data_IF_079891631702
#
_entry.id   IF_079891631702
#
_cell.length_a   1.000
_cell.length_b   1.000
_cell.length_c   1.000
_cell.angle_alpha   90.00
_cell.angle_beta   90.00
_cell.angle_gamma   90.00
#
_symmetry.space_group_name_H-M   'P 1'
#
loop_
_entity.id
_entity.type
_entity.pdbx_description
1 polymer ?
#
# COMPACT_ATOMS: atom_id res chain seq x y z
N UNK A 1 -21.26 -14.10 22.52
CA UNK A 1 -20.25 -13.22 21.73
C UNK A 1 -19.58 -14.51 21.21
N UNK A 2 -19.64 -15.15 20.79
CA UNK A 2 -18.58 -15.88 20.19
C UNK A 2 -18.54 -16.70 19.50
N UNK A 3 -19.78 -16.48 18.16
CA UNK A 3 -19.94 -17.40 16.49
C UNK A 3 -18.95 -16.90 15.80
N UNK A 4 -17.73 -15.66 16.05
CA UNK A 4 -17.05 -14.88 14.80
C UNK A 4 -15.60 -15.02 14.90
N UNK A 5 -15.32 -16.41 15.80
CA UNK A 5 -13.71 -17.20 15.92
C UNK A 5 -13.84 -18.57 15.34
N UNK A 6 -13.33 -17.95 14.12
CA UNK A 6 -12.54 -19.55 13.36
C UNK A 6 -13.29 -20.14 12.17
N UNK A 7 -13.67 -19.08 11.44
CA UNK A 7 -13.85 -19.82 9.66
C UNK A 7 -12.17 -19.84 8.91
N UNK A 8 -11.55 -20.98 9.77
CA UNK A 8 -10.71 -21.56 8.49
C UNK A 8 -11.45 -22.53 7.66
N UNK A 9 -11.85 -21.97 6.71
CA UNK A 9 -12.58 -22.52 5.68
C UNK A 9 -11.35 -23.66 5.29
N UNK A 10 -11.98 -24.84 5.71
CA UNK A 10 -11.13 -26.01 5.21
C UNK A 10 -10.54 -26.80 3.80
N UNK A 11 -12.04 -26.01 2.80
CA UNK A 11 -11.68 -25.99 1.35
C UNK A 11 -9.96 -25.09 1.09
N UNK A 12 -9.65 -24.32 1.86
CA UNK A 12 -8.12 -23.23 1.11
C UNK A 12 -7.23 -24.36 1.56
N UNK A 13 -7.43 -25.08 3.33
CA UNK A 13 -6.39 -25.69 3.59
C UNK A 13 -6.32 -27.04 2.30
N UNK A 14 -7.20 -27.76 2.25
CA UNK A 14 -7.53 -29.42 1.76
C UNK A 14 -6.91 -28.89 0.17
N UNK A 15 -7.37 -27.83 -0.20
CA UNK A 15 -6.46 -27.16 -1.64
C UNK A 15 -5.03 -27.04 -1.93
N UNK A 16 -4.76 -26.32 -1.05
CA UNK A 16 -3.53 -26.72 -0.80
C UNK A 16 -2.58 -27.78 -0.58
N UNK A 17 -3.43 -28.52 0.48
CA UNK A 17 -2.68 -30.10 0.64
C UNK A 17 -2.78 -30.92 -0.43
N UNK A 18 -3.75 -31.02 -1.62
CA UNK A 18 -4.10 -31.40 -2.44
C UNK A 18 -2.69 -30.74 -3.66
N UNK A 19 -2.54 -29.76 -3.53
CA UNK A 19 -1.00 -29.29 -4.33
C UNK A 19 -0.20 -29.64 -4.19
N UNK A 20 0.46 -29.86 -2.77
CA UNK A 20 1.37 -29.81 -1.82
C UNK A 20 1.66 -31.56 -2.52
N UNK A 21 0.83 -32.10 -2.06
CA UNK A 21 0.61 -33.67 -1.95
C UNK A 21 0.96 -34.32 -3.59
N UNK A 22 -0.06 -33.49 -4.34
CA UNK A 22 0.35 -33.72 -5.59
C UNK A 22 1.55 -34.08 -6.37
N UNK A 23 2.24 -32.36 -6.16
CA UNK A 23 3.95 -32.25 -6.36
C UNK A 23 4.42 -33.51 -5.65
N UNK A 24 4.78 -33.86 -4.43
CA UNK A 24 5.08 -34.88 -4.00
C UNK A 24 5.17 -35.73 -4.61
N UNK A 25 3.88 -36.38 -4.90
CA UNK A 25 3.86 -37.52 -6.20
C UNK A 25 4.23 -37.56 -7.51
N UNK A 26 4.07 -36.56 -8.23
CA UNK A 26 4.92 -36.17 -9.01
C UNK A 26 6.72 -36.41 -9.53
N UNK A 27 7.24 -35.80 -8.14
CA UNK A 27 8.34 -35.45 -8.04
C UNK A 27 8.60 -36.76 -7.65
N UNK A 28 8.45 -37.79 -6.69
CA UNK A 28 8.65 -38.88 -6.45
C UNK A 28 8.69 -39.64 -7.51
N UNK A 29 7.55 -39.72 -8.12
CA UNK A 29 6.92 -40.88 -9.13
C UNK A 29 8.11 -40.76 -10.28
N UNK A 30 9.04 -39.33 -10.60
CA UNK A 30 9.41 -39.04 -11.56
C UNK A 30 11.55 -39.48 -11.14
N UNK A 31 11.43 -39.39 -10.28
CA UNK A 31 12.62 -39.68 -9.51
C UNK A 31 12.77 -41.29 -9.22
N UNK A 32 11.76 -42.14 -9.01
CA UNK A 32 11.56 -43.24 -9.16
C UNK A 32 12.09 -44.23 -10.96
N UNK A 33 11.34 -43.19 -11.93
CA UNK A 33 11.37 -43.42 -13.15
C UNK A 33 13.20 -43.26 -13.54
N UNK A 34 13.65 -42.64 -13.52
CA UNK A 34 15.05 -41.98 -13.54
C UNK A 34 15.82 -43.35 -12.27
N UNK A 35 15.55 -43.48 -11.94
CA UNK A 35 16.81 -44.97 -11.89
C UNK A 35 16.44 -46.01 -12.24
N UNK A 36 15.51 -46.67 -13.27
CA UNK A 36 15.10 -47.28 -14.16
C UNK A 36 16.06 -47.00 -15.74
N UNK A 37 17.18 -47.97 -16.00
CA UNK A 37 17.86 -47.68 -17.17
C UNK A 37 17.02 -47.05 -18.30
N UNK A 38 16.07 -48.13 -18.68
CA UNK A 38 15.32 -48.21 -20.23
C UNK A 38 14.15 -46.78 -19.85
N UNK A 39 14.14 -45.91 -18.65
CA UNK A 39 13.19 -45.17 -18.68
C UNK A 39 13.66 -43.91 -18.16
N UNK A 40 15.03 -43.75 -18.05
CA UNK A 40 16.27 -42.29 -18.16
C UNK A 40 15.84 -41.28 -19.39
N UNK A 41 15.92 -41.70 -20.25
CA UNK A 41 15.80 -40.66 -21.26
C UNK A 41 14.70 -39.57 -21.34
N UNK A 42 13.53 -40.82 -20.93
CA UNK A 42 12.39 -40.18 -20.76
C UNK A 42 11.77 -39.18 -19.74
N UNK A 43 12.28 -39.64 -18.54
CA UNK A 43 12.03 -38.85 -17.67
C UNK A 43 12.87 -37.61 -17.59
N UNK A 44 14.01 -37.94 -18.27
CA UNK A 44 14.83 -36.40 -18.54
C UNK A 44 14.54 -35.46 -19.75
N UNK A 45 13.57 -36.08 -20.37
CA UNK A 45 12.75 -35.18 -21.29
C UNK A 45 11.20 -34.83 -20.54
N UNK A 46 10.92 -35.59 -19.74
CA UNK A 46 9.47 -34.76 -18.92
C UNK A 46 9.96 -33.67 -18.06
N UNK A 47 11.19 -34.23 -17.00
CA UNK A 47 11.96 -33.15 -16.35
C UNK A 47 12.11 -31.62 -17.16
N UNK A 48 12.56 -31.88 -18.64
CA UNK A 48 13.00 -30.68 -19.45
C UNK A 48 12.04 -29.66 -19.58
N UNK A 49 10.96 -30.68 -19.85
CA UNK A 49 9.70 -30.10 -20.15
C UNK A 49 9.11 -29.27 -19.23
N UNK A 50 8.67 -30.06 -18.10
CA UNK A 50 8.26 -29.68 -16.71
C UNK A 50 9.40 -27.94 -16.22
N UNK A 51 10.48 -28.24 -16.81
CA UNK A 51 11.36 -27.29 -16.43
C UNK A 51 10.95 -25.94 -16.97
N UNK A 52 10.68 -25.84 -18.48
CA UNK A 52 10.16 -24.59 -18.94
C UNK A 52 8.72 -24.68 -18.91
N UNK A 53 8.21 -24.99 -18.38
CA UNK A 53 6.33 -25.38 -17.78
C UNK A 53 6.40 -24.75 -16.20
N UNK A 54 7.40 -24.48 -15.83
CA UNK A 54 7.46 -24.20 -14.13
C UNK A 54 7.91 -22.56 -14.16
N UNK A 55 8.83 -22.16 -15.56
CA UNK A 55 9.40 -20.82 -15.54
C UNK A 55 8.19 -20.41 -15.97
N UNK A 56 7.77 -20.86 -17.12
CA UNK A 56 6.33 -20.12 -17.46
C UNK A 56 4.72 -19.63 -16.32
N UNK A 57 4.97 -20.81 -15.63
CA UNK A 57 4.26 -20.78 -14.19
C UNK A 57 4.50 -19.21 -13.31
N UNK A 58 6.03 -19.38 -13.71
CA UNK A 58 6.81 -18.11 -12.94
C UNK A 58 6.68 -17.10 -13.28
N UNK A 59 6.45 -17.05 -14.73
CA UNK A 59 6.72 -15.73 -15.26
C UNK A 59 5.21 -14.95 -14.96
N UNK A 60 3.78 -15.88 -14.92
CA UNK A 60 2.59 -15.76 -14.76
C UNK A 60 2.31 -15.05 -13.21
N UNK A 61 3.42 -15.56 -12.83
CA UNK A 61 2.91 -15.38 -10.75
C UNK A 61 4.06 -14.38 -10.45
N UNK A 62 4.27 -13.61 -11.75
CA UNK A 62 5.74 -12.53 -10.87
C UNK A 62 5.09 -11.46 -10.54
N UNK A 63 3.61 -10.55 -10.64
CA UNK A 63 3.08 -9.43 -10.41
C UNK A 63 2.53 -9.79 -8.90
N UNK A 64 2.15 -11.47 -8.53
CA UNK A 64 1.63 -12.09 -7.34
C UNK A 64 2.80 -11.78 -6.60
N UNK A 65 3.88 -12.31 -6.41
CA UNK A 65 5.44 -11.80 -5.71
C UNK A 65 5.46 -10.52 -5.54
N UNK A 66 5.62 -9.95 -6.90
CA UNK A 66 6.18 -8.56 -6.91
C UNK A 66 5.06 -7.83 -5.71
N UNK A 67 4.26 -7.71 -5.45
CA UNK A 67 3.12 -7.37 -4.33
C UNK A 67 3.45 -7.85 -3.16
N UNK A 68 3.85 -8.70 -3.14
CA UNK A 68 4.72 -9.58 -1.55
C UNK A 68 5.90 -8.73 -1.19
N UNK A 69 6.75 -9.01 -2.21
CA UNK A 69 7.83 -7.87 -1.80
C UNK A 69 7.94 -7.25 -1.24
N UNK A 70 7.24 -5.94 -2.17
CA UNK A 70 6.70 -4.75 -2.23
C UNK A 70 6.71 -4.34 -1.16
N UNK A 71 4.83 -5.27 -0.51
CA UNK A 71 4.52 -4.72 0.83
C UNK A 71 5.57 -5.10 2.02
N UNK A 72 6.27 -6.19 1.78
CA UNK A 72 7.28 -6.45 2.86
C UNK A 72 7.89 -5.63 3.42
N UNK A 73 8.53 -5.15 1.91
CA UNK A 73 9.63 -3.42 1.86
C UNK A 73 8.66 -1.89 2.17
N UNK A 74 7.66 -1.72 1.98
CA UNK A 74 6.29 -1.06 3.11
C UNK A 74 7.18 -1.04 4.36
N UNK A 75 6.39 -2.32 5.06
CA UNK A 75 6.26 -2.65 6.60
C UNK A 75 7.54 -2.27 6.40
N UNK A 76 8.78 -2.63 6.33
CA UNK A 76 9.97 -2.85 6.84
C UNK A 76 10.50 -1.50 7.09
N UNK A 77 10.75 -0.68 5.77
CA UNK A 77 11.22 0.71 5.42
C UNK A 77 10.61 1.88 5.85
N UNK A 78 9.49 1.39 5.92
CA UNK A 78 8.11 2.34 6.44
C UNK A 78 8.27 4.05 5.51
N UNK A 79 8.38 4.41 4.06
CA UNK A 79 8.35 5.12 3.53
C UNK A 79 7.23 6.16 3.57
N UNK A 80 5.85 5.37 3.84
CA UNK A 80 4.70 5.73 4.86
C UNK A 80 4.30 4.51 6.15
N UNK A 81 3.56 5.25 6.55
CA UNK A 81 2.73 4.52 7.60
C UNK A 81 0.98 4.36 7.84
N UNK A 82 0.42 4.09 8.14
CA UNK A 82 -0.98 3.97 8.54
C UNK A 82 -1.25 5.20 9.01
N UNK A 83 -2.33 6.14 8.69
CA UNK A 83 -2.90 7.27 9.12
C UNK A 83 -2.11 8.83 8.90
N UNK A 84 -0.66 8.37 7.43
CA UNK A 84 -0.21 9.29 6.52
C UNK A 84 -0.95 9.91 5.60
N UNK A 85 -1.93 11.16 5.31
CA UNK A 85 -1.65 11.84 4.27
C UNK A 85 -0.24 11.34 2.91
N UNK A 86 -1.10 10.52 2.27
CA UNK A 86 -0.19 10.49 1.05
C UNK A 86 -0.85 11.05 -0.12
N UNK A 87 -0.15 11.51 -1.68
CA UNK A 87 -0.80 11.18 -2.49
C UNK A 87 0.18 10.41 -3.39
N UNK A 88 -0.33 9.78 -4.45
CA UNK A 88 0.37 8.65 -5.53
C UNK A 88 -0.17 9.33 -6.52
N UNK A 89 0.89 9.60 -7.54
CA UNK A 89 0.66 9.41 -8.49
C UNK A 89 -0.14 10.86 -8.68
N UNK A 90 -1.17 11.10 -9.29
CA UNK A 90 -1.88 12.49 -10.05
C UNK A 90 -3.62 12.37 -9.50
N UNK A 91 -3.76 11.12 -9.23
CA UNK A 91 -5.22 10.22 -9.49
C UNK A 91 -5.74 10.41 -7.42
N UNK A 92 -4.86 9.24 -6.91
CA UNK A 92 -5.02 9.01 -5.59
C UNK A 92 -4.54 10.06 -4.11
N UNK A 93 -5.37 10.74 -3.45
CA UNK A 93 -4.81 11.42 -2.94
C UNK A 93 -5.88 11.07 -1.37
N UNK A 94 -5.43 10.69 -0.34
CA UNK A 94 -6.08 10.37 0.82
C UNK A 94 -4.71 10.33 2.26
N UNK A 95 -5.97 9.40 3.20
CA UNK A 95 -5.39 9.14 4.27
C UNK A 95 -4.97 7.09 4.16
N UNK A 96 -3.72 6.78 4.70
CA UNK A 96 -3.78 5.15 4.60
C UNK A 96 -4.69 4.87 5.67
N UNK A 97 -5.19 3.98 5.27
CA UNK A 97 -6.28 3.07 5.92
C UNK A 97 -5.43 1.81 6.69
N UNK A 98 -5.13 1.18 5.86
CA UNK A 98 -4.34 0.09 6.03
C UNK A 98 -3.47 -0.68 4.88
N UNK A 99 -2.16 -1.72 5.50
CA UNK A 99 -1.61 -2.33 4.60
C UNK A 99 -1.22 -3.92 4.98
N UNK A 100 -1.43 -4.25 3.81
CA UNK A 100 -1.55 -5.48 3.66
C UNK A 100 -0.14 -6.39 3.28
N UNK A 101 -0.09 -7.40 3.05
CA UNK A 101 1.06 -7.87 2.24
C UNK A 101 1.17 -7.87 0.47
N UNK A 102 -0.28 -7.72 0.44
CA UNK A 102 -0.69 -7.16 -1.41
C UNK A 102 -0.47 -6.31 -1.77
N UNK A 103 -1.66 -5.12 -1.18
CA UNK A 103 -2.21 -4.14 -1.10
C UNK A 103 -2.22 -3.14 -0.09
N UNK A 104 -2.36 -1.97 -0.47
CA UNK A 104 -2.53 -0.88 0.67
C UNK A 104 -3.98 -0.06 0.46
N UNK A 105 -4.53 0.24 1.44
CA UNK A 105 -5.84 0.85 1.46
C UNK A 105 -5.63 2.46 1.51
N UNK A 106 -6.41 3.05 0.77
CA UNK A 106 -5.88 4.92 0.86
C UNK A 106 -7.48 4.78 0.54
N UNK A 107 -8.03 5.91 1.84
CA UNK A 107 -9.10 6.31 2.17
C UNK A 107 -9.09 7.94 1.57
N UNK A 108 -9.35 8.19 0.61
CA UNK A 108 -10.48 9.62 -0.11
C UNK A 108 -10.77 10.80 1.29
N UNK A 109 -10.53 11.91 0.72
CA UNK A 109 -11.11 12.77 1.36
C UNK A 109 -12.77 12.82 0.99
N UNK A 110 -13.27 12.28 0.02
CA UNK A 110 -14.47 11.52 -0.49
C UNK A 110 -15.22 10.76 0.16
N UNK A 111 -14.24 9.86 1.51
CA UNK A 111 -14.63 8.51 2.27
C UNK A 111 -15.01 7.00 0.88
N UNK A 112 -14.04 7.44 -0.16
CA UNK A 112 -13.83 6.40 -1.31
C UNK A 112 -12.44 5.73 -0.86
N UNK A 113 -12.29 4.00 -0.61
CA UNK A 113 -11.44 3.26 -0.70
C UNK A 113 -10.81 3.01 -2.08
N UNK A 114 -9.58 3.17 -2.14
CA UNK A 114 -8.42 2.59 -3.29
C UNK A 114 -7.42 1.86 -2.81
N UNK A 115 -7.55 0.41 -3.35
CA UNK A 115 -7.58 -0.81 -2.91
C UNK A 115 -6.36 -0.82 -4.05
N UNK A 116 -5.00 -0.43 -3.48
CA UNK A 116 -3.72 -0.33 -4.45
C UNK A 116 -2.62 -1.30 -4.59
N UNK A 117 -2.28 -2.12 -5.30
CA UNK A 117 -1.32 -3.24 -5.40
C UNK A 117 -0.10 -2.49 -4.71
N UNK A 118 0.71 -3.35 -3.99
CA UNK A 118 1.74 -2.53 -3.64
C UNK A 118 2.95 -2.85 -4.58
N UNK A 119 3.19 -3.44 -5.41
CA UNK A 119 4.18 -3.16 -6.56
C UNK A 119 3.72 -1.89 -7.35
N UNK A 120 2.32 -1.43 -7.61
CA UNK A 120 2.03 -0.32 -8.30
C UNK A 120 2.68 1.24 -7.47
N UNK A 121 2.12 1.11 -5.49
CA UNK A 121 2.78 2.20 -5.39
C UNK A 121 4.42 1.87 -5.41
N UNK A 122 5.01 1.15 -4.56
CA UNK A 122 6.44 0.91 -5.22
C UNK A 122 7.45 1.59 -6.84
N UNK A 123 6.05 1.20 -7.72
CA UNK A 123 7.11 2.00 -9.08
C UNK A 123 6.17 3.36 -9.34
N UNK A 124 5.67 4.33 -8.30
CA UNK A 124 5.31 5.31 -8.26
C UNK A 124 5.77 6.59 -7.67
N UNK A 125 5.59 7.79 -7.71
CA UNK A 125 6.46 9.11 -7.08
C UNK A 125 5.23 9.03 -6.06
N UNK A 126 5.50 8.89 -4.44
CA UNK A 126 4.97 9.01 -3.62
C UNK A 126 5.02 10.62 -2.65
N UNK A 127 4.03 11.29 -2.40
CA UNK A 127 4.00 12.48 -1.65
C UNK A 127 3.42 12.40 -0.24
N UNK A 128 4.41 12.17 0.65
CA UNK A 128 4.10 11.88 2.09
C UNK A 128 3.96 13.58 3.00
N UNK A 129 2.76 13.68 2.96
CA UNK A 129 2.53 14.79 3.86
C UNK A 129 2.97 15.03 5.39
N UNK A 130 3.60 14.02 5.91
CA UNK A 130 2.97 13.52 7.36
C UNK A 130 4.35 12.59 7.79
N UNK A 131 5.59 12.65 6.77
CA UNK A 131 6.94 11.64 6.90
C UNK A 131 7.72 12.19 8.23
N UNK A 132 7.91 13.60 8.30
CA UNK A 132 8.58 14.22 9.19
C UNK A 132 7.87 15.44 9.77
N UNK A 133 7.15 16.39 9.74
CA UNK A 133 5.92 17.07 10.14
C UNK A 133 4.59 16.72 9.90
N UNK A 134 3.57 17.19 10.06
CA UNK A 134 1.83 17.49 9.59
C UNK A 134 1.72 18.60 9.15
N UNK A 135 2.80 19.48 9.19
CA UNK A 135 2.77 20.81 9.02
C UNK A 135 2.62 20.80 7.04
N UNK A 136 2.04 21.90 6.34
CA UNK A 136 1.50 21.92 5.09
C UNK A 136 1.46 23.26 4.66
N UNK A 137 2.33 23.14 3.83
CA UNK A 137 2.06 25.06 3.32
C UNK A 137 1.22 25.06 1.91
N UNK A 138 0.05 25.52 2.04
CA UNK A 138 -1.33 25.80 1.09
C UNK A 138 -1.24 26.82 0.51
N UNK A 139 -0.77 27.33 -0.59
CA UNK A 139 -1.66 28.59 -1.21
C UNK A 139 -2.72 28.32 -1.80
N UNK A 140 -3.41 30.11 -1.10
CA UNK A 140 -4.89 30.08 -1.19
C UNK A 140 -5.23 31.12 -2.35
N UNK A 141 -5.66 31.35 -3.26
CA UNK A 141 -5.98 32.58 -4.61
C UNK A 141 -7.00 32.78 -3.80
N UNK A 142 -7.06 34.25 -3.63
CA UNK A 142 -8.19 35.65 -3.32
C UNK A 142 -8.67 35.80 -4.75
N UNK A 143 -10.05 35.90 -4.84
CA UNK A 143 -10.38 36.51 -6.52
C UNK A 143 -10.80 37.77 -5.35
N UNK A 144 -10.94 39.23 -5.88
CA UNK A 144 -11.10 40.60 -5.48
C UNK A 144 -12.02 41.00 -6.85
N UNK A 145 -12.90 41.70 -6.40
CA UNK A 145 -13.33 42.54 -7.80
C UNK A 145 -12.55 43.99 -8.32
N UNK A 146 -12.69 44.08 -9.04
CA UNK A 146 -12.00 45.40 -9.93
C UNK A 146 -11.92 47.00 -9.12
N UNK A 147 -13.82 46.77 -8.92
CA UNK A 147 -13.73 48.05 -7.90
C UNK A 147 -13.60 48.05 -6.57
N UNK A 148 -13.14 46.94 -6.08
CA UNK A 148 -12.77 46.58 -4.52
C UNK A 148 -11.14 47.20 -4.05
N UNK A 149 -11.22 47.89 -3.40
CA UNK A 149 -10.35 48.57 -2.53
C UNK A 149 -9.07 47.02 -2.13
N UNK A 150 -8.07 47.44 -2.92
CA UNK A 150 -7.22 45.96 -2.53
C UNK A 150 -6.33 46.38 -1.07
N UNK A 151 -6.05 47.61 -0.83
CA UNK A 151 -5.48 47.24 0.65
C UNK A 151 -6.18 47.39 1.55
N UNK A 152 -7.72 47.40 1.46
CA UNK A 152 -8.30 46.77 2.51
C UNK A 152 -8.59 45.49 2.90
N UNK A 153 -8.74 44.67 1.32
CA UNK A 153 -8.68 43.45 0.71
C UNK A 153 -7.68 42.46 2.14
N UNK A 154 -6.17 43.12 1.43
CA UNK A 154 -5.02 42.44 2.24
C UNK A 154 -5.33 42.73 3.57
N UNK A 155 -5.74 43.91 4.19
CA UNK A 155 -5.93 43.87 5.14
C UNK A 155 -6.13 42.44 6.29
N UNK A 156 -7.60 42.87 5.61
CA UNK A 156 -8.86 41.71 6.26
C UNK A 156 -7.74 40.49 6.11
N UNK A 157 -7.76 39.74 5.04
CA UNK A 157 -7.60 38.54 4.73
C UNK A 157 -6.18 38.65 5.93
N UNK A 158 -5.03 39.58 5.61
CA UNK A 158 -3.72 39.41 7.02
C UNK A 158 -4.20 39.35 8.44
N UNK A 159 -5.56 39.83 8.77
CA UNK A 159 -5.87 39.64 9.99
C UNK A 159 -6.54 38.21 10.29
N UNK A 160 -7.15 37.53 9.53
CA UNK A 160 -8.07 36.34 9.44
C UNK A 160 -7.09 35.51 9.65
N UNK A 161 -5.93 35.19 8.87
CA UNK A 161 -5.09 34.56 8.81
C UNK A 161 -3.97 34.43 10.33
N UNK A 162 -3.96 35.89 10.45
CA UNK A 162 -3.29 35.59 12.13
C UNK A 162 -4.18 35.47 12.72
N UNK A 163 -5.29 35.63 12.95
CA UNK A 163 -6.14 35.07 14.37
C UNK A 163 -6.47 33.76 14.19
N UNK A 164 -5.91 32.68 12.67
CA UNK A 164 -6.34 31.36 12.43
C UNK A 164 -5.70 30.25 13.68
N UNK A 165 -6.51 29.57 14.59
CA UNK A 165 -5.88 28.57 15.34
C UNK A 165 -4.67 27.73 14.54
N UNK A 166 -4.73 27.39 13.16
CA UNK A 166 -4.14 26.16 12.56
C UNK A 166 -2.69 27.26 12.02
N UNK A 167 -3.24 28.53 12.10
CA UNK A 167 -1.91 29.24 11.61
C UNK A 167 -0.28 28.99 11.97
N UNK A 168 0.33 28.60 10.93
CA UNK A 168 1.96 28.45 11.31
C UNK A 168 3.28 29.62 11.09
N UNK A 169 3.85 30.46 11.31
CA UNK A 169 4.63 31.07 11.12
C UNK A 169 5.97 30.77 10.96
N UNK A 170 7.04 30.25 10.54
CA UNK A 170 8.20 30.06 10.86
C UNK A 170 8.71 31.39 11.22
N UNK A 171 9.18 31.34 12.72
CA UNK A 171 10.07 32.26 13.09
C UNK A 171 9.07 32.84 14.20
N UNK A 172 7.71 33.00 14.28
CA UNK A 172 6.82 33.24 15.73
C UNK A 172 6.68 32.32 16.67
N UNK A 173 7.84 32.27 17.56
CA UNK A 173 7.13 31.38 19.11
C UNK A 173 5.98 31.61 19.55
N UNK A 174 4.97 31.43 18.67
CA UNK A 174 3.36 30.86 19.09
C UNK A 174 2.98 29.96 19.42
N UNK A 175 3.61 29.12 20.48
CA UNK A 175 3.10 27.43 20.74
C UNK A 175 2.34 27.53 21.24
N UNK A 176 1.21 27.46 20.11
CA UNK A 176 -0.17 27.00 21.24
C UNK A 176 -0.05 26.05 21.41
N UNK A 177 -0.64 25.92 22.71
CA UNK A 177 -0.93 24.37 23.27
C UNK A 177 -2.22 24.00 22.54
N UNK A 178 -1.71 22.41 21.75
CA UNK A 178 -2.74 21.75 20.86
C UNK A 178 -2.31 20.66 22.06
N UNK A 179 -3.42 20.35 23.06
CA UNK A 179 -3.52 19.31 23.79
C UNK A 179 -3.11 18.20 22.92
N UNK A 180 -3.11 17.30 24.23
CA UNK A 180 -3.20 16.03 24.44
C UNK A 180 -4.49 15.59 24.29
N UNK A 181 -4.91 15.73 23.00
CA UNK A 181 -5.79 14.99 22.36
C UNK A 181 -5.96 13.34 22.07
N UNK A 182 -5.56 12.55 23.11
CA UNK A 182 -5.82 11.19 23.07
C UNK A 182 -6.48 11.14 21.77
N UNK A 183 -5.94 10.32 20.53
CA UNK A 183 -6.66 9.94 19.80
C UNK A 183 -7.72 9.08 19.99
N UNK A 184 -8.97 8.88 20.82
CA UNK A 184 -9.78 7.68 20.89
C UNK A 184 -10.84 8.20 19.41
N UNK A 185 -10.42 7.35 18.17
CA UNK A 185 -11.48 7.50 17.26
C UNK A 185 -11.33 5.76 17.39
N UNK A 186 -12.66 5.60 17.52
CA UNK A 186 -12.81 3.97 17.51
C UNK A 186 -13.74 3.19 16.25
#
# INVERSE_FOLDING_TARGET
MDAVLNSKDPTNYLFFQHIVTASIYIAGFSAAMYMIPSLRTLSASLLAGAGIFAVAIGFASQKAFSNIISGLFIIIFKPFRIHDRLSIGNDVAGIVEDITLRHTVVRSYENKRFVIPNSLISEQVLVNSDITDSKIRKFIFFKVDYQSDLKQALSIIQELAENHPWLWIIGRKKRLQMGKTKRQFK
#
